data_IF_594199798889
#
_entry.id   IF_594199798889
#
_cell.length_a   1.000
_cell.length_b   1.000
_cell.length_c   1.000
_cell.angle_alpha   90.00
_cell.angle_beta   90.00
_cell.angle_gamma   90.00
#
_symmetry.space_group_name_H-M   'P 1'
#
loop_
_entity.id
_entity.type
_entity.pdbx_description
1 polymer ?
#
# COMPACT_ATOMS: atom_id res chain seq x y z
N UNK A 1 -2.90 -6.35 18.67
CA UNK A 1 -4.53 -7.02 17.77
C UNK A 1 -5.54 -5.97 18.24
N UNK A 2 -6.16 -6.27 17.16
CA UNK A 2 -7.59 -5.39 17.26
C UNK A 2 -8.65 -6.21 18.16
N UNK A 3 -9.95 -5.17 18.43
CA UNK A 3 -10.54 -5.20 19.51
C UNK A 3 -11.61 -6.49 18.43
N UNK A 4 -12.99 -6.96 19.22
CA UNK A 4 -13.97 -7.06 18.24
C UNK A 4 -14.77 -6.18 17.62
N UNK A 5 -14.56 -5.04 18.10
CA UNK A 5 -15.63 -3.75 17.19
C UNK A 5 -14.44 -3.06 16.91
N UNK A 6 -13.32 -3.41 16.34
CA UNK A 6 -12.34 -2.82 15.05
C UNK A 6 -13.04 -3.72 13.88
N UNK A 7 -12.56 -5.08 14.39
CA UNK A 7 -12.94 -6.08 13.36
C UNK A 7 -14.15 -5.93 12.89
N UNK A 8 -15.29 -5.86 13.45
CA UNK A 8 -16.80 -5.52 12.86
C UNK A 8 -16.74 -4.38 12.20
N UNK A 9 -15.79 -3.26 12.45
CA UNK A 9 -16.49 -1.86 12.13
C UNK A 9 -14.93 -2.26 10.80
N UNK A 10 -14.29 -3.17 10.56
CA UNK A 10 -13.57 -3.16 9.37
C UNK A 10 -14.00 -4.21 8.44
N UNK A 11 -14.99 -5.31 8.58
CA UNK A 11 -15.98 -5.96 8.06
C UNK A 11 -17.05 -5.20 7.18
N UNK A 12 -17.75 -4.17 8.27
CA UNK A 12 -18.53 -3.06 7.74
C UNK A 12 -18.13 -2.10 6.89
N UNK A 13 -17.37 -1.66 7.26
CA UNK A 13 -16.90 -0.42 6.50
C UNK A 13 -15.75 -0.27 5.10
N UNK A 14 -14.78 -2.06 5.41
CA UNK A 14 -13.92 -2.34 3.88
C UNK A 14 -12.77 -1.74 4.86
N UNK A 15 -12.55 -0.56 6.07
CA UNK A 15 -11.15 0.23 6.29
C UNK A 15 -11.05 -0.10 7.40
N UNK A 16 -9.95 0.72 7.90
CA UNK A 16 -9.71 0.84 9.32
C UNK A 16 -8.94 2.25 9.52
N UNK A 17 -9.09 3.07 10.00
CA UNK A 17 -9.01 4.25 10.21
C UNK A 17 -7.04 4.71 10.77
N UNK A 18 -6.53 5.43 11.11
CA UNK A 18 -5.24 5.61 11.46
C UNK A 18 -4.89 4.69 13.07
N UNK A 19 -4.00 4.19 12.57
CA UNK A 19 -3.70 2.92 14.64
C UNK A 19 -2.69 3.44 14.67
N UNK A 20 -1.74 4.13 15.34
CA UNK A 20 -0.42 4.68 15.99
C UNK A 20 0.11 3.07 16.28
N UNK A 21 1.27 3.03 15.33
CA UNK A 21 2.11 1.66 15.33
C UNK A 21 3.67 2.12 15.40
N UNK A 22 3.99 3.19 14.46
CA UNK A 22 5.76 3.58 14.46
C UNK A 22 5.78 4.51 15.37
N UNK A 23 6.74 4.19 16.41
CA UNK A 23 7.01 5.64 17.63
C UNK A 23 8.15 6.01 16.31
N UNK A 24 8.37 7.37 17.47
CA UNK A 24 8.71 8.92 16.31
C UNK A 24 10.27 8.27 16.30
N UNK A 25 11.23 7.35 16.68
CA UNK A 25 12.84 6.61 16.73
C UNK A 25 12.21 5.98 14.65
N UNK A 26 11.05 5.33 15.04
CA UNK A 26 10.69 4.62 13.64
C UNK A 26 10.38 5.07 12.51
N UNK A 27 9.89 6.56 12.80
CA UNK A 27 9.34 7.29 11.60
C UNK A 27 10.63 7.39 11.04
N UNK A 28 11.02 8.25 12.08
CA UNK A 28 12.41 9.12 11.55
C UNK A 28 13.07 8.33 10.79
N UNK A 29 13.50 7.00 11.29
CA UNK A 29 14.64 6.19 10.43
C UNK A 29 13.75 5.42 9.50
N UNK A 30 12.14 5.14 8.71
CA UNK A 30 12.05 4.41 7.98
C UNK A 30 11.91 5.57 6.62
N UNK A 31 11.76 7.26 7.27
CA UNK A 31 11.34 7.61 6.52
C UNK A 31 13.43 8.39 5.79
N UNK A 32 13.75 8.34 6.79
CA UNK A 32 15.45 9.01 6.26
C UNK A 32 16.62 7.49 5.33
N UNK A 33 15.85 6.48 5.75
CA UNK A 33 15.74 5.50 4.80
C UNK A 33 15.04 5.36 3.34
N UNK A 34 14.17 5.48 3.37
CA UNK A 34 13.00 6.12 2.34
C UNK A 34 13.24 6.89 1.06
N UNK A 35 13.91 7.99 2.07
CA UNK A 35 14.33 9.44 0.90
C UNK A 35 15.77 9.11 0.48
N UNK A 36 16.53 8.15 0.84
CA UNK A 36 17.65 8.00 0.20
C UNK A 36 17.90 6.55 -0.84
N UNK A 37 17.23 5.83 -0.34
CA UNK A 37 16.87 4.74 -1.30
C UNK A 37 16.12 4.56 -2.45
N UNK A 38 14.39 5.34 -2.27
CA UNK A 38 13.87 5.03 -3.17
C UNK A 38 12.92 6.92 -3.29
N UNK A 39 13.88 7.94 -3.09
CA UNK A 39 13.73 9.36 -3.51
C UNK A 39 13.33 9.72 -4.61
N UNK A 40 13.22 10.87 -4.98
CA UNK A 40 13.67 11.40 -6.75
C UNK A 40 14.71 11.31 -7.03
N UNK A 41 14.82 10.92 -8.39
CA UNK A 41 16.12 10.79 -9.07
C UNK A 41 15.99 11.71 -10.13
N UNK A 42 17.08 12.26 -10.31
CA UNK A 42 17.60 13.42 -11.22
C UNK A 42 18.21 12.78 -12.82
N UNK A 43 17.36 12.39 -13.63
CA UNK A 43 17.92 11.68 -14.95
C UNK A 43 17.39 12.73 -16.31
N UNK A 44 18.51 12.74 -16.64
CA UNK A 44 18.35 13.88 -17.74
C UNK A 44 17.94 15.31 -17.85
N UNK A 45 18.04 15.54 -16.00
CA UNK A 45 17.62 16.55 -16.05
C UNK A 45 16.05 17.29 -15.53
N UNK A 46 15.56 15.95 -15.71
CA UNK A 46 14.19 15.49 -14.89
C UNK A 46 13.75 14.79 -13.94
N UNK A 47 12.95 15.57 -13.37
CA UNK A 47 12.72 14.65 -11.74
C UNK A 47 11.78 13.72 -11.93
N UNK A 48 12.24 12.63 -11.79
CA UNK A 48 11.72 10.82 -11.60
C UNK A 48 11.72 10.49 -10.08
N UNK A 49 10.25 9.80 -10.27
CA UNK A 49 10.45 8.98 -9.23
C UNK A 49 10.83 7.60 -9.07
N UNK A 50 12.17 7.84 -8.09
CA UNK A 50 12.92 6.40 -8.16
C UNK A 50 12.19 5.02 -8.65
N UNK A 51 13.12 4.23 -9.50
CA UNK A 51 12.52 3.00 -9.88
C UNK A 51 12.43 1.82 -8.80
N UNK A 52 13.54 2.23 -7.67
CA UNK A 52 13.15 1.21 -6.37
C UNK A 52 12.21 1.47 -5.38
N UNK A 53 11.43 2.48 -5.83
CA UNK A 53 9.89 2.84 -5.19
C UNK A 53 9.04 1.06 -5.06
N UNK A 54 8.99 0.87 -5.92
CA UNK A 54 8.46 -0.69 -6.08
C UNK A 54 9.08 -1.92 -5.23
N UNK A 55 8.18 -2.81 -4.51
CA UNK A 55 9.07 -4.14 -3.97
C UNK A 55 10.20 -3.46 -2.79
N UNK A 56 10.82 -2.59 -2.31
CA UNK A 56 11.93 -2.15 -2.24
C UNK A 56 12.16 -3.25 -1.24
N UNK A 57 11.80 -3.58 -0.22
CA UNK A 57 12.03 -4.96 0.87
C UNK A 57 12.68 -6.04 -0.35
N UNK A 58 12.44 -6.16 -1.32
CA UNK A 58 13.59 -6.93 -1.94
C UNK A 58 14.95 -6.51 -2.25
N UNK A 59 15.09 -5.63 -2.11
CA UNK A 59 16.91 -4.83 -2.07
C UNK A 59 17.33 -4.18 -0.68
N UNK A 60 16.38 -3.33 0.13
CA UNK A 60 16.78 -2.77 1.17
C UNK A 60 16.18 -3.23 2.43
N UNK A 61 16.85 -3.75 3.17
CA UNK A 61 17.04 -4.26 5.33
C UNK A 61 16.10 -3.78 5.61
N UNK A 62 16.09 -2.16 5.79
CA UNK A 62 14.74 -1.24 5.97
C UNK A 62 13.29 -1.24 5.82
N UNK A 63 13.14 -1.96 4.40
CA UNK A 63 12.07 -1.76 4.10
C UNK A 63 11.83 -3.36 4.53
N UNK A 64 12.62 -4.11 4.35
CA UNK A 64 12.17 -5.82 4.71
C UNK A 64 11.89 -5.64 5.87
N UNK A 65 12.25 -4.93 6.92
CA UNK A 65 12.03 -4.70 8.58
C UNK A 65 10.41 -4.04 8.82
N UNK A 66 10.52 -3.46 7.70
CA UNK A 66 9.12 -2.47 8.10
C UNK A 66 8.13 -3.56 7.56
N UNK A 67 8.07 -4.06 6.54
CA UNK A 67 6.96 -5.32 6.13
C UNK A 67 7.05 -6.42 7.31
N UNK A 68 7.42 -6.77 8.35
CA UNK A 68 7.89 -7.20 9.46
C UNK A 68 7.69 -6.67 10.81
N UNK A 69 7.12 -5.86 10.86
CA UNK A 69 6.79 -4.98 11.82
C UNK A 69 5.55 -5.78 12.45
N UNK A 70 5.62 -5.97 14.03
CA UNK A 70 5.21 -6.48 14.81
C UNK A 70 3.65 -6.10 14.71
N UNK A 71 3.42 -4.86 15.17
CA UNK A 71 2.44 -3.72 15.33
C UNK A 71 1.16 -3.88 13.59
N UNK A 72 2.08 -3.76 13.01
CA UNK A 72 1.57 -3.85 11.96
C UNK A 72 1.09 -5.54 11.33
N UNK A 73 1.78 -6.23 11.89
CA UNK A 73 1.42 -8.08 11.45
C UNK A 73 0.12 -8.18 12.65
N UNK A 74 0.51 -7.47 13.68
CA UNK A 74 -0.63 -7.94 14.67
C UNK A 74 -2.22 -7.48 14.17
N UNK A 75 -2.12 -6.20 13.52
CA UNK A 75 -3.22 -5.99 12.87
C UNK A 75 -3.71 -6.66 11.94
N UNK A 76 -2.89 -6.90 10.59
CA UNK A 76 -3.25 -8.02 9.62
C UNK A 76 -3.54 -9.02 9.92
N UNK A 77 -2.82 -9.92 11.03
CA UNK A 77 -3.46 -11.04 11.54
C UNK A 77 -4.71 -11.08 12.23
N UNK A 78 -5.51 -10.37 12.80
CA UNK A 78 -6.86 -9.96 13.57
C UNK A 78 -7.56 -9.48 12.09
N UNK A 79 -7.43 -9.78 11.07
CA UNK A 79 -7.98 -9.50 9.93
C UNK A 79 -8.08 -10.23 8.90
N UNK A 80 -7.13 -11.32 8.90
CA UNK A 80 -6.61 -12.18 7.65
C UNK A 80 -6.31 -13.27 8.17
N UNK A 81 -6.07 -13.87 9.48
CA UNK A 81 -5.21 -14.93 9.64
C UNK A 81 -3.95 -14.79 10.55
N UNK A 82 -3.67 -15.86 10.58
CA UNK A 82 -1.77 -15.96 10.91
C UNK A 82 -1.14 -16.26 10.31
N UNK A 83 -1.33 -16.56 8.95
CA UNK A 83 -0.74 -17.40 7.72
C UNK A 83 -0.35 -16.33 6.56
N UNK A 84 0.57 -15.44 6.66
CA UNK A 84 0.82 -14.01 5.88
C UNK A 84 1.56 -13.74 5.18
N UNK A 85 1.80 -13.53 3.95
CA UNK A 85 2.96 -12.82 2.58
C UNK A 85 2.29 -11.62 2.37
N UNK A 86 3.78 -10.72 2.02
CA UNK A 86 3.45 -9.50 1.28
C UNK A 86 3.54 -9.96 -0.13
N UNK A 87 2.96 -9.52 -0.87
CA UNK A 87 3.09 -9.96 -2.05
C UNK A 87 3.03 -8.40 -2.97
N UNK A 88 2.98 -7.40 -2.58
CA UNK A 88 3.37 -6.00 -3.06
C UNK A 88 3.71 -4.65 -2.24
N UNK A 89 4.74 -3.77 -2.57
CA UNK A 89 4.73 -2.77 -1.58
C UNK A 89 5.34 -1.17 -2.51
N UNK A 90 4.46 -0.25 -2.54
CA UNK A 90 5.17 0.58 -3.44
C UNK A 90 5.25 1.76 -2.51
N UNK A 91 6.11 2.69 -2.61
CA UNK A 91 6.57 4.26 -2.01
C UNK A 91 6.16 4.97 -2.95
N UNK A 92 4.76 5.85 -1.77
CA UNK A 92 4.13 6.94 -2.48
C UNK A 92 4.65 8.35 -2.07
N UNK A 93 5.61 8.96 -3.39
CA UNK A 93 5.57 10.46 -3.03
C UNK A 93 4.73 11.63 -3.51
N UNK A 94 4.46 12.48 -3.28
CA UNK A 94 3.49 13.68 -3.67
C UNK A 94 4.32 14.54 -2.97
N UNK A 95 5.33 15.48 -4.16
CA UNK A 95 5.89 16.71 -3.78
C UNK A 95 4.94 17.60 -3.42
N UNK A 96 5.60 18.39 -2.97
CA UNK A 96 4.94 20.27 -2.66
C UNK A 96 4.02 21.12 -3.97
N UNK A 97 2.86 20.65 -3.92
CA UNK A 97 2.16 21.68 -5.05
C UNK A 97 2.19 20.30 -5.98
N UNK A 98 2.58 19.28 -6.18
CA UNK A 98 2.59 18.44 -7.06
C UNK A 98 1.03 18.46 -7.97
N UNK A 99 1.11 17.69 -8.78
CA UNK A 99 -0.75 17.82 -9.54
C UNK A 99 -0.96 16.51 -9.53
N UNK A 100 0.22 15.13 -8.96
CA UNK A 100 0.20 13.83 -8.85
C UNK A 100 -1.47 13.25 -8.45
N UNK A 101 -1.83 12.54 -8.63
CA UNK A 101 -2.94 11.84 -8.20
C UNK A 101 -3.21 10.36 -8.34
N UNK A 102 -4.19 10.12 -7.54
CA UNK A 102 -4.35 8.44 -7.70
C UNK A 102 -6.06 8.62 -8.16
N UNK A 103 -6.08 7.91 -9.58
CA UNK A 103 -7.58 8.14 -9.27
C UNK A 103 -8.83 7.24 -8.58
N UNK A 104 -9.84 7.42 -8.45
CA UNK A 104 -11.17 6.16 -7.99
C UNK A 104 -10.31 4.93 -8.47
N UNK A 105 -10.04 4.07 -7.46
CA UNK A 105 -10.25 2.48 -8.22
C UNK A 105 -10.23 1.66 -7.09
N UNK A 106 -9.96 0.09 -7.57
CA UNK A 106 -10.28 -0.82 -6.59
C UNK A 106 -8.45 -1.68 -6.64
N UNK A 107 -7.98 -1.46 -5.63
CA UNK A 107 -6.81 -2.80 -5.58
C UNK A 107 -6.65 -3.63 -6.50
N UNK A 108 -7.88 -4.68 -6.17
CA UNK A 108 -7.96 -5.95 -7.02
C UNK A 108 -7.86 -6.47 -8.32
N UNK A 109 -8.70 -4.82 -9.03
CA UNK A 109 -8.16 -4.93 -10.85
C UNK A 109 -7.24 -4.40 -11.24
N UNK A 110 -5.94 -4.05 -10.24
CA UNK A 110 -4.63 -4.29 -10.38
C UNK A 110 -3.67 -5.55 -10.06
N UNK A 111 -3.89 -6.12 -8.89
CA UNK A 111 -3.49 -7.16 -8.58
C UNK A 111 -3.96 -8.51 -8.70
N UNK A 112 -5.25 -8.71 -9.33
CA UNK A 112 -5.49 -10.02 -9.68
C UNK A 112 -5.86 -11.48 -8.49
N UNK A 113 -5.63 -10.95 -7.47
CA UNK A 113 -5.24 -12.18 -6.44
C UNK A 113 -6.78 -12.67 -6.47
N UNK A 114 -7.43 -13.87 -5.88
CA UNK A 114 -8.54 -14.37 -5.58
C UNK A 114 -8.13 -15.49 -4.27
N UNK A 115 -9.16 -15.85 -2.99
CA UNK A 115 -10.43 -15.09 -3.04
C UNK A 115 -9.78 -13.24 -2.63
N UNK A 116 -10.91 -12.64 -2.74
CA UNK A 116 -11.03 -11.13 -2.58
C UNK A 116 -10.13 -11.18 -0.89
N UNK A 117 -9.04 -11.29 -0.32
CA UNK A 117 -8.79 -11.23 1.10
C UNK A 117 -7.54 -10.50 1.47
N UNK A 118 -7.13 -9.96 0.33
CA UNK A 118 -6.21 -8.84 0.62
C UNK A 118 -6.14 -7.34 1.42
N UNK A 119 -5.46 -7.00 2.55
CA UNK A 119 -5.01 -5.78 3.29
C UNK A 119 -4.09 -5.34 2.59
N UNK A 120 -4.37 -3.95 2.16
CA UNK A 120 -3.30 -2.54 2.19
C UNK A 120 -3.23 -2.19 3.79
N UNK A 121 -2.01 -1.94 4.57
CA UNK A 121 -1.34 -1.65 4.89
C UNK A 121 -0.92 -0.25 4.69
N UNK A 122 -1.51 0.92 5.03
CA UNK A 122 -0.93 2.24 4.24
C UNK A 122 -0.20 3.35 5.50
N UNK A 123 1.06 2.87 5.59
CA UNK A 123 2.27 3.64 6.49
C UNK A 123 2.56 4.89 6.40
N UNK A 124 1.92 5.65 6.93
CA UNK A 124 2.37 7.27 7.21
C UNK A 124 3.55 7.87 7.32
N UNK A 125 4.58 8.03 6.72
CA UNK A 125 5.97 8.59 6.60
C UNK A 125 5.93 10.24 7.19
N UNK A 126 5.01 10.60 6.84
CA UNK A 126 4.83 12.30 7.08
C UNK A 126 3.56 12.67 7.22
N UNK A 127 2.98 13.34 8.02
CA UNK A 127 1.70 13.80 8.11
C UNK A 127 0.60 13.55 7.01
N UNK A 128 -0.46 13.04 7.18
CA UNK A 128 -1.13 12.83 5.47
C UNK A 128 -2.43 13.43 6.06
N UNK A 129 -2.82 14.80 5.55
CA UNK A 129 -3.95 15.05 5.62
C UNK A 129 -5.03 15.52 4.49
N UNK A 130 -6.08 16.26 4.20
CA UNK A 130 -7.04 16.49 3.00
C UNK A 130 -5.98 17.14 2.12
N UNK A 131 -5.10 18.16 2.62
CA UNK A 131 -4.42 19.42 1.69
C UNK A 131 -3.32 18.95 0.85
N UNK A 132 -2.54 17.52 1.40
CA UNK A 132 -1.24 17.40 0.87
C UNK A 132 -2.25 15.95 0.27
N UNK A 133 -3.41 15.30 -0.02
CA UNK A 133 -3.72 14.43 -0.82
C UNK A 133 -3.77 13.04 -0.06
N UNK A 134 -4.32 12.82 1.08
CA UNK A 134 -4.57 11.71 1.83
C UNK A 134 -5.33 10.92 1.02
N UNK A 135 -5.06 9.37 1.41
CA UNK A 135 -6.40 8.59 0.90
C UNK A 135 -7.53 9.13 1.30
N UNK A 136 -8.65 8.59 0.51
CA UNK A 136 -9.83 8.84 0.72
C UNK A 136 -10.60 7.51 0.15
N UNK A 137 -11.49 7.34 0.87
CA UNK A 137 -12.20 6.06 0.82
C UNK A 137 -13.37 6.08 0.87
N UNK A 138 -14.42 5.26 -0.11
CA UNK A 138 -16.01 5.22 -0.07
C UNK A 138 -16.62 3.82 1.00
N UNK A 139 -16.83 4.31 1.90
CA UNK A 139 -17.12 3.05 3.13
C UNK A 139 -17.74 2.02 2.85
N UNK A 140 -17.84 0.89 3.16
CA UNK A 140 -18.94 -0.32 2.61
C UNK A 140 -18.80 -0.69 0.91
N UNK A 141 -18.19 -0.07 0.09
CA UNK A 141 -18.07 0.35 -1.33
C UNK A 141 -17.58 -1.32 -1.62
N UNK A 142 -16.48 -2.06 -0.87
CA UNK A 142 -15.63 -3.38 -1.04
C UNK A 142 -17.46 -4.53 -1.02
N UNK A 143 -17.97 -4.49 -0.27
CA UNK A 143 -19.31 -5.39 0.20
C UNK A 143 -20.10 -5.54 -1.91
N UNK A 144 -19.70 -4.57 -2.45
CA UNK A 144 -20.39 -4.08 -3.76
C UNK A 144 -19.88 -5.38 -5.10
N UNK A 145 -18.56 -5.84 -4.46
CA UNK A 145 -17.77 -6.41 -5.61
C UNK A 145 -16.56 -5.63 -5.86
N UNK A 146 -15.89 -6.22 -7.18
CA UNK A 146 -15.20 -5.30 -8.08
C UNK A 146 -15.71 -5.06 -8.94
N UNK A 147 -15.54 -3.81 -9.17
CA UNK A 147 -16.64 -2.98 -10.57
C UNK A 147 -15.34 -3.38 -11.78
N UNK A 148 -16.25 -2.91 -13.13
CA UNK A 148 -15.54 -2.04 -14.34
C UNK A 148 -14.89 -0.96 -14.02
N UNK A 149 -13.44 -1.06 -14.35
CA UNK A 149 -12.14 -0.28 -14.54
C UNK A 149 -11.77 -0.08 -16.01
N UNK A 150 -11.24 0.91 -16.43
CA UNK A 150 -10.96 1.24 -17.79
C UNK A 150 -9.61 2.02 -17.00
N UNK A 151 -8.52 1.87 -18.70
CA UNK A 151 -7.08 2.76 -17.81
C UNK A 151 -7.34 4.03 -18.92
N UNK A 152 -6.67 4.52 -18.14
CA UNK A 152 -6.80 6.28 -18.34
C UNK A 152 -4.68 6.41 -18.43
N UNK A 153 -4.48 7.19 -19.56
CA UNK A 153 -3.20 7.79 -20.10
C UNK A 153 -2.99 9.34 -19.63
N UNK A 154 -3.00 9.61 -18.29
CA UNK A 154 -3.32 10.61 -17.81
C UNK A 154 -1.44 11.01 -16.80
N UNK A 155 -1.26 11.59 -17.58
CA UNK A 155 0.65 11.55 -17.32
C UNK A 155 0.57 12.10 -15.58
N UNK A 156 -0.42 12.56 -14.99
CA UNK A 156 -0.65 13.34 -13.65
C UNK A 156 -0.90 11.71 -12.67
N UNK A 157 -1.68 10.52 -13.85
CA UNK A 157 -1.96 9.53 -12.63
C UNK A 157 -0.86 8.77 -12.59
N UNK A 158 -0.25 8.03 -10.81
CA UNK A 158 0.16 7.45 -10.71
C UNK A 158 0.03 5.77 -10.33
N UNK A 159 -1.29 5.46 -10.66
CA UNK A 159 -1.23 4.42 -11.30
C UNK A 159 -0.33 3.79 -12.25
N UNK A 160 0.16 2.85 -12.60
CA UNK A 160 1.06 2.77 -14.04
C UNK A 160 0.39 2.57 -15.56
N UNK A 161 -1.28 2.30 -14.86
CA UNK A 161 -1.88 1.71 -15.98
C UNK A 161 -3.27 3.22 -16.12
N UNK A 162 -3.18 3.96 -15.08
CA UNK A 162 -4.00 5.05 -14.90
C UNK A 162 -5.30 4.44 -14.49
N UNK A 163 -5.66 3.04 -13.71
CA UNK A 163 -6.47 2.50 -13.71
C UNK A 163 -7.56 3.38 -12.76
N UNK A 164 -8.81 3.15 -13.99
CA UNK A 164 -9.92 4.19 -12.91
C UNK A 164 -11.13 3.42 -13.11
N UNK A 165 -12.33 3.71 -11.77
CA UNK A 165 -13.82 2.93 -12.36
C UNK A 165 -14.06 3.65 -13.14
N UNK A 166 -14.96 3.09 -13.82
CA UNK A 166 -15.71 3.10 -15.27
C UNK A 166 -17.37 3.27 -14.68
N UNK A 167 -17.70 3.57 -13.24
CA UNK A 167 -18.91 3.99 -12.81
C UNK A 167 -19.16 5.38 -12.31
N UNK A 168 -20.45 5.63 -12.36
CA UNK A 168 -20.71 7.03 -11.67
C UNK A 168 -20.79 6.79 -10.22
N UNK A 169 -20.00 7.76 -9.52
CA UNK A 169 -19.62 7.34 -7.89
C UNK A 169 -20.00 9.00 -7.31
N UNK A 170 -21.09 8.29 -6.45
CA UNK A 170 -21.24 9.65 -5.57
C UNK A 170 -20.00 9.60 -4.80
N UNK A 171 -19.50 11.02 -5.17
CA UNK A 171 -17.60 11.37 -4.64
C UNK A 171 -18.14 12.14 -3.14
N UNK A 172 -19.33 12.97 -2.99
CA UNK A 172 -19.20 13.75 -1.82
C UNK A 172 -19.37 12.41 -0.53
N UNK A 173 -19.50 11.52 -0.74
CA UNK A 173 -19.24 10.47 0.45
C UNK A 173 -18.18 9.56 0.78
N UNK A 174 -17.34 10.44 -0.17
CA UNK A 174 -15.74 10.10 0.36
C UNK A 174 -15.43 10.35 2.00
N UNK A 175 -14.69 9.67 2.70
CA UNK A 175 -14.01 9.80 4.02
C UNK A 175 -12.96 9.99 3.26
N UNK A 176 -11.85 11.19 4.53
CA UNK A 176 -10.50 11.25 4.35
C UNK A 176 -9.78 10.33 5.16
N UNK A 177 -8.84 9.62 5.03
CA UNK A 177 -8.00 9.01 6.02
C UNK A 177 -6.87 9.63 6.20
N UNK A 178 -7.03 10.76 7.28
CA UNK A 178 -5.84 11.48 7.59
C UNK A 178 -5.51 10.40 8.44
N UNK A 179 -3.74 11.21 8.57
CA UNK A 179 -2.90 10.19 9.51
C UNK A 179 -1.80 11.16 9.95
N UNK A 180 -1.60 10.99 10.93
CA UNK A 180 0.09 11.41 11.86
C UNK A 180 1.11 10.61 11.17
N UNK A 181 2.34 11.09 11.48
CA UNK A 181 3.26 10.29 10.61
C UNK A 181 3.66 9.06 11.79
N UNK A 182 3.71 7.88 11.48
CA UNK A 182 3.38 6.65 12.24
C UNK A 182 2.42 6.01 12.36
N UNK A 183 1.17 6.67 12.10
CA UNK A 183 0.17 5.83 11.71
C UNK A 183 -0.11 5.25 10.62
N UNK A 184 -0.71 3.86 10.70
CA UNK A 184 -0.77 3.24 9.37
C UNK A 184 -2.44 2.98 9.78
N UNK A 185 -3.09 2.95 8.37
CA UNK A 185 -4.38 2.75 8.06
C UNK A 185 -4.64 1.49 6.84
N UNK A 186 -5.59 0.49 7.33
CA UNK A 186 -5.94 -0.30 6.62
C UNK A 186 -7.10 -0.57 5.68
N UNK A 187 -6.71 -1.11 4.48
CA UNK A 187 -7.94 -1.10 3.62
C UNK A 187 -8.32 -2.33 3.11
N UNK A 188 -9.46 -3.02 2.94
CA UNK A 188 -9.81 -4.40 1.73
C UNK A 188 -9.42 -3.99 -0.07
N UNK A 189 -8.86 -4.94 -0.36
CA UNK A 189 -8.63 -4.72 -1.98
C UNK A 189 -10.13 -4.22 -2.57
N UNK A 190 -11.16 -4.39 -2.23
CA UNK A 190 -12.04 -4.25 -2.99
C UNK A 190 -12.80 -2.76 -2.45
N UNK A 191 -11.77 -2.43 -1.70
CA UNK A 191 -12.77 -0.78 -0.98
C UNK A 191 -12.11 0.29 -2.60
N UNK A 192 -12.95 0.94 -2.74
CA UNK A 192 -13.05 2.30 -3.56
C UNK A 192 -12.60 2.95 -3.10
N UNK A 193 -11.35 3.36 -3.27
CA UNK A 193 -10.42 4.76 -2.83
C UNK A 193 -9.57 6.00 -4.35
N UNK A 194 -9.11 6.69 -3.36
CA UNK A 194 -8.44 7.92 -4.47
C UNK A 194 -7.73 8.53 -3.48
N UNK A 195 -6.77 9.41 -4.14
CA UNK A 195 -5.75 10.18 -3.82
C UNK A 195 -5.65 11.21 -4.31
N UNK A 196 -6.47 12.69 -4.30
CA UNK A 196 -6.08 14.00 -4.72
C UNK A 196 -4.36 14.18 -4.47
N UNK A 197 -4.66 15.40 -5.16
CA UNK A 197 -3.34 16.27 -5.69
C UNK A 197 -2.66 16.90 -3.89
N UNK A 198 -1.54 16.84 -4.00
CA UNK A 198 -0.56 17.39 -3.16
C UNK A 198 -0.97 19.28 -3.20
N UNK A 199 -2.09 19.75 -2.60
CA UNK A 199 -1.50 21.38 -2.91
C UNK A 199 -0.76 21.91 -1.56
N UNK A 200 -0.28 21.34 -0.42
CA UNK A 200 0.88 22.02 0.15
C UNK A 200 1.98 22.01 -0.03
N UNK A 201 2.56 22.76 0.96
CA UNK A 201 4.06 22.99 1.00
C UNK A 201 4.84 22.19 1.21
N UNK A 202 4.73 21.19 2.04
CA UNK A 202 5.00 19.71 2.47
C UNK A 202 5.34 18.41 1.59
N UNK A 203 6.36 18.02 1.41
CA UNK A 203 5.61 16.44 1.08
C UNK A 203 4.89 15.37 1.42
N UNK A 204 4.23 14.62 0.37
CA UNK A 204 3.73 13.35 1.56
C UNK A 204 4.05 12.29 1.22
N UNK A 205 4.95 11.38 1.80
CA UNK A 205 5.71 10.76 1.74
C UNK A 205 4.80 9.17 2.40
N UNK A 206 4.04 8.06 2.34
CA UNK A 206 3.86 7.09 2.36
C UNK A 206 4.03 5.33 2.10
N UNK A 207 4.08 3.92 2.48
CA UNK A 207 4.13 2.99 2.06
C UNK A 207 2.97 2.11 2.26
N UNK A 208 2.16 1.91 1.18
CA UNK A 208 1.38 0.93 0.31
C UNK A 208 2.15 -0.40 0.66
N UNK A 209 1.91 -1.10 1.56
CA UNK A 209 1.64 -2.96 1.59
C UNK A 209 0.84 -4.08 1.78
N UNK A 210 0.93 -4.50 1.08
CA UNK A 210 -0.29 -5.57 0.31
C UNK A 210 0.16 -6.69 0.72
N UNK A 211 -0.68 -7.41 1.80
CA UNK A 211 -0.83 -8.50 2.74
C UNK A 211 -1.82 -9.26 2.30
N UNK A 212 -1.56 -10.64 2.14
CA UNK A 212 -2.35 -11.72 1.67
C UNK A 212 -2.42 -12.87 2.77
N UNK A 213 -3.60 -13.88 3.13
CA UNK A 213 -3.43 -14.75 3.33
C UNK A 213 -2.81 -16.04 1.97
N UNK A 214 -1.89 -17.16 3.22
CA UNK A 214 -1.45 -17.97 1.88
C UNK A 214 -2.15 -18.70 1.10
N UNK A 215 -3.34 -19.09 1.52
CA UNK A 215 -4.31 -20.07 0.67
C UNK A 215 -4.96 -18.72 -0.85
N UNK A 216 -4.72 -17.49 -0.78
CA UNK A 216 -4.98 -16.60 -2.01
C UNK A 216 -3.81 -16.79 -2.92
N UNK A 217 -3.97 -17.12 -4.54
CA UNK A 217 -3.44 -16.80 -5.57
C UNK A 217 -3.45 -16.38 -6.91
N UNK A 218 -2.44 -16.35 -7.38
CA UNK A 218 -2.67 -15.54 -8.53
C UNK A 218 -3.83 -15.67 -9.58
N UNK A 219 -4.59 -15.33 -10.28
CA UNK A 219 -5.92 -15.64 -11.01
C UNK A 219 -4.97 -15.71 -12.42
N UNK A 220 -3.71 -15.15 -13.19
CA UNK A 220 -3.05 -15.96 -14.28
C UNK A 220 -2.16 -16.91 -13.95
N UNK A 221 -1.90 -17.55 -15.04
CA UNK A 221 -1.01 -19.10 -14.74
C UNK A 221 0.60 -18.43 -14.91
N UNK A 222 1.05 -17.37 -15.03
CA UNK A 222 2.36 -16.60 -14.32
C UNK A 222 2.59 -16.92 -12.67
N UNK A 223 3.17 -17.48 -12.43
CA UNK A 223 4.11 -17.71 -11.22
C UNK A 223 4.75 -16.41 -11.21
N UNK A 224 4.17 -15.89 -9.80
CA UNK A 224 4.39 -14.70 -9.39
C UNK A 224 5.53 -15.29 -7.93
N UNK A 225 6.23 -14.10 -7.24
CA UNK A 225 6.77 -14.29 -5.81
C UNK A 225 6.05 -13.43 -4.76
N UNK A 226 5.91 -13.77 -3.76
CA UNK A 226 5.67 -13.27 -2.44
C UNK A 226 6.62 -13.33 -1.42
N UNK A 227 6.82 -12.89 0.20
CA UNK A 227 7.71 -12.86 0.89
C UNK A 227 6.65 -13.54 2.31
N UNK A 228 7.08 -14.57 2.87
CA UNK A 228 6.25 -14.92 3.81
C UNK A 228 6.49 -14.04 5.04
N UNK A 229 6.01 -13.19 5.73
CA UNK A 229 6.32 -12.75 6.95
C UNK A 229 5.79 -12.97 8.13
N UNK A 230 5.03 -14.04 8.29
CA UNK A 230 4.06 -14.55 9.25
C UNK A 230 3.51 -15.78 9.52
N UNK A 231 3.58 -16.83 10.03
CA UNK A 231 2.73 -18.34 10.11
C UNK A 231 3.65 -19.35 9.28
N UNK A 232 2.82 -19.88 8.62
CA UNK A 232 3.21 -21.15 7.77
C UNK A 232 2.82 -20.92 6.28
N UNK A 233 3.12 -21.34 5.09
CA UNK A 233 2.54 -21.24 3.81
C UNK A 233 2.85 -22.89 3.47
N UNK A 234 0.98 -23.09 3.84
CA UNK A 234 1.07 -24.59 3.09
C UNK A 234 0.58 -24.74 1.38
N UNK A 235 0.02 -23.86 1.14
CA UNK A 235 0.09 -23.64 -0.91
C UNK A 235 0.88 -23.67 -1.14
N UNK A 236 2.33 -22.69 -1.56
CA UNK A 236 2.86 -22.22 -2.20
C UNK A 236 2.61 -21.83 -3.52
N UNK A 237 1.70 -21.15 -3.47
CA UNK A 237 1.31 -20.48 -4.51
C UNK A 237 2.58 -19.44 -5.57
N UNK A 238 3.17 -19.03 -4.66
CA UNK A 238 3.95 -18.44 -4.63
C UNK A 238 5.12 -18.64 -4.70
N UNK A 239 6.77 -17.97 -5.57
CA UNK A 239 8.27 -18.02 -5.40
C UNK A 239 7.85 -17.05 -3.93
N UNK A 240 9.52 -18.18 -3.70
CA UNK A 240 9.82 -17.35 -2.52
C UNK A 240 10.21 -16.02 -2.73
N UNK A 241 10.38 -14.58 -2.34
CA UNK A 241 11.49 -13.56 -2.56
C UNK A 241 12.34 -13.62 -1.97
N UNK A 242 13.24 -13.01 -2.39
CA UNK A 242 15.07 -13.14 -1.39
C UNK A 242 14.95 -12.26 -0.21
N UNK A 243 15.79 -12.34 0.46
CA UNK A 243 15.83 -11.52 1.49
C UNK A 243 17.20 -10.35 1.94
N UNK A 244 16.78 -9.36 1.21
CA UNK A 244 18.08 -8.58 1.05
C UNK A 244 19.41 -8.36 2.60
N UNK A 245 20.37 -8.57 2.46
CA UNK A 245 21.51 -8.52 3.85
C UNK A 245 21.83 -7.42 3.66
N UNK A 246 22.34 -6.28 2.62
CA UNK A 246 22.51 -4.87 2.35
C UNK A 246 21.96 -4.09 1.67
N UNK A 247 22.16 -2.96 1.83
CA UNK A 247 21.73 -1.90 1.19
C UNK A 247 21.19 -1.90 -0.49
N UNK A 248 21.27 -1.95 -1.40
CA UNK A 248 20.49 -2.53 -2.75
C UNK A 248 21.37 -4.10 -3.22
N UNK A 249 20.75 -4.62 -2.72
CA UNK A 249 21.12 -6.34 -2.72
C UNK A 249 21.43 -6.58 -4.21
N UNK A 250 21.56 -6.43 -4.93
CA UNK A 250 21.06 -7.15 -6.53
C UNK A 250 21.12 -8.51 -6.30
N UNK A 251 22.13 -9.13 -5.76
CA UNK A 251 22.62 -10.56 -5.68
C UNK A 251 21.30 -11.43 -5.18
N UNK A 252 19.77 -10.25 -4.15
CA UNK A 252 19.45 -10.89 -4.18
C UNK A 252 17.77 -11.43 -4.95
N UNK A 253 17.83 -10.41 -6.22
CA UNK A 253 17.13 -10.46 -7.11
C UNK A 253 17.30 -11.26 -8.45
N UNK A 254 18.60 -11.44 -8.40
CA UNK A 254 19.42 -12.43 -9.68
C UNK A 254 19.00 -13.92 -9.71
#
# INVERSE_FOLDING_TARGET
MLSPKQIEKYAKNGYLPGIPILSAKEVKHFYESCLRCCGVEIKDGVRRQASNRVKPFLLFPWASKLIRHKGILDTVESLIGPNILVFHTTVWFKNAGAGNFVPWHQDATYFGLYPYEHVTAWVALTDSSLENGCVEVLPGSHNSGQKPHRDNRDELAMLSRGQTLSINLDESAGVPLELSAGDVSFHHTLLMHRSAPNKSREPRIGIGISYIPTHVRHLTKTRLSATLVRGVDRFSYFDKDPSPKKENDEAAIS
#
